data_IF_663999305914
#
_entry.id   IF_663999305914
#
_cell.length_a   1.000
_cell.length_b   1.000
_cell.length_c   1.000
_cell.angle_alpha   90.00
_cell.angle_beta   90.00
_cell.angle_gamma   90.00
#
_symmetry.space_group_name_H-M   'P 1'
#
loop_
_entity.id
_entity.type
_entity.pdbx_description
1 polymer ?
#
# COMPACT_ATOMS: atom_id res chain seq x y z
N UNK A 1 13.75 5.06 1.15
CA UNK A 1 14.24 4.04 1.37
C UNK A 1 12.68 3.04 1.72
N UNK A 2 11.75 3.37 2.31
CA UNK A 2 10.40 2.89 2.42
C UNK A 2 10.02 2.20 1.32
N UNK A 3 10.23 3.07 0.36
CA UNK A 3 9.17 2.51 -1.14
C UNK A 3 9.24 1.34 -1.89
N UNK A 4 11.07 0.83 -1.86
CA UNK A 4 11.43 -0.07 -2.60
C UNK A 4 11.19 -1.29 -1.72
N UNK A 5 11.15 -1.26 -0.15
CA UNK A 5 10.84 -2.36 0.56
C UNK A 5 9.27 -2.83 0.69
N UNK A 6 8.90 -2.09 0.86
CA UNK A 6 7.24 -2.20 0.84
C UNK A 6 6.60 -3.45 -0.33
N UNK A 7 7.19 -2.75 -1.57
CA UNK A 7 7.14 -3.67 -2.86
C UNK A 7 7.71 -4.95 -2.88
N UNK A 8 8.99 -4.76 -2.18
CA UNK A 8 9.82 -5.94 -2.74
C UNK A 8 9.07 -7.08 -1.27
N UNK A 9 8.77 -6.69 -0.31
CA UNK A 9 7.72 -7.53 0.39
C UNK A 9 6.95 -8.60 0.17
N UNK A 10 6.11 -7.17 -0.75
CA UNK A 10 4.94 -7.73 -1.32
C UNK A 10 5.09 -8.76 -2.46
N UNK A 11 6.16 -8.17 -3.59
CA UNK A 11 6.61 -9.15 -4.14
C UNK A 11 7.28 -10.78 -3.58
N UNK A 12 8.05 -10.68 -2.43
CA UNK A 12 8.32 -12.08 -1.77
C UNK A 12 6.64 -12.31 -0.89
N UNK A 13 5.44 -11.84 -0.31
CA UNK A 13 4.81 -12.82 -0.10
C UNK A 13 3.78 -13.50 -1.30
N UNK A 14 3.68 -12.84 -2.62
CA UNK A 14 3.28 -12.93 -3.81
C UNK A 14 4.00 -14.59 -4.18
N UNK A 15 4.95 -14.61 -4.26
CA UNK A 15 6.08 -15.79 -4.22
C UNK A 15 6.14 -16.88 -3.64
N UNK A 16 5.13 -18.05 -4.16
CA UNK A 16 5.05 -19.33 -3.15
C UNK A 16 6.12 -19.47 -2.78
N UNK A 17 6.68 -19.92 -1.60
CA UNK A 17 7.59 -20.44 -0.83
C UNK A 17 7.56 -22.09 -0.81
N UNK A 18 6.38 -22.63 -1.26
CA UNK A 18 5.82 -23.77 -0.42
C UNK A 18 4.77 -24.63 -1.55
N UNK A 19 4.89 -24.32 -2.52
CA UNK A 19 4.36 -25.03 -3.30
C UNK A 19 4.45 -25.07 -4.69
N UNK A 20 5.69 -26.00 -5.79
CA UNK A 20 6.61 -25.90 -6.81
C UNK A 20 5.24 -26.10 -7.94
N UNK A 21 4.37 -25.15 -8.00
CA UNK A 21 3.27 -25.37 -9.30
C UNK A 21 4.42 -23.70 -9.71
N UNK A 22 4.24 -23.57 -11.19
CA UNK A 22 4.77 -22.46 -12.02
C UNK A 22 3.84 -21.04 -11.74
N UNK A 23 3.23 -21.03 -10.82
CA UNK A 23 2.51 -19.96 -10.31
C UNK A 23 1.85 -20.04 -9.34
N UNK A 24 2.72 -18.70 -8.53
CA UNK A 24 2.59 -18.55 -6.86
C UNK A 24 1.43 -18.08 -6.67
N UNK A 25 1.46 -18.11 -4.95
CA UNK A 25 0.11 -17.24 -4.82
C UNK A 25 -0.54 -16.11 -4.80
N UNK A 26 -1.77 -16.53 -5.12
CA UNK A 26 -2.36 -15.93 -5.72
C UNK A 26 -3.90 -15.31 -4.96
N UNK A 27 -3.94 -14.30 -4.56
CA UNK A 27 -5.27 -13.53 -3.25
C UNK A 27 -6.75 -13.53 -4.46
N UNK A 28 -7.95 -14.22 -4.14
CA UNK A 28 -9.20 -13.34 -4.36
C UNK A 28 -8.95 -12.02 -3.99
N UNK A 29 -8.48 -11.27 -2.97
CA UNK A 29 -8.79 -10.01 -2.69
C UNK A 29 -7.46 -9.35 -1.79
N UNK A 30 -7.09 -8.46 -2.45
CA UNK A 30 -5.92 -7.84 -2.13
C UNK A 30 -6.72 -6.37 -0.71
N UNK A 31 -6.28 -7.07 0.61
CA UNK A 31 -6.74 -5.80 1.68
C UNK A 31 -5.74 -4.95 2.27
N UNK A 32 -5.55 -3.62 2.27
CA UNK A 32 -4.95 -3.04 2.71
C UNK A 32 -5.18 -2.08 3.47
N UNK A 33 -4.25 -2.65 4.90
CA UNK A 33 -4.12 -1.77 5.99
C UNK A 33 -3.65 -0.30 5.78
N UNK A 34 -4.22 0.66 5.36
CA UNK A 34 -4.03 1.98 4.95
C UNK A 34 -3.65 3.41 5.81
N UNK A 35 -2.40 3.18 6.94
CA UNK A 35 -2.47 3.86 7.81
C UNK A 35 -1.31 4.61 7.12
N UNK A 36 -2.02 6.48 7.38
CA UNK A 36 -1.46 7.69 6.97
C UNK A 36 -0.67 8.28 7.88
N UNK A 37 -0.10 7.63 9.47
CA UNK A 37 0.84 8.44 9.95
C UNK A 37 2.12 7.54 9.74
N UNK A 38 2.45 7.33 8.94
CA UNK A 38 3.49 7.29 7.97
C UNK A 38 3.95 8.50 7.23
N UNK A 39 3.06 9.03 7.20
CA UNK A 39 3.28 10.64 6.51
C UNK A 39 3.93 11.95 7.32
N UNK A 40 5.04 12.41 6.37
CA UNK A 40 5.61 13.16 7.28
C UNK A 40 5.43 14.33 8.16
N UNK A 41 5.65 14.45 9.20
CA UNK A 41 5.08 15.07 10.10
C UNK A 41 3.65 15.08 10.90
N UNK A 42 3.33 13.52 10.61
CA UNK A 42 2.86 12.87 11.60
C UNK A 42 2.75 12.68 12.94
N UNK A 43 2.18 13.07 14.04
CA UNK A 43 2.90 12.89 15.21
C UNK A 43 3.14 11.73 15.90
N UNK A 44 2.94 11.02 15.31
CA UNK A 44 3.09 9.47 16.40
C UNK A 44 3.93 8.49 15.17
N UNK A 45 3.76 8.47 14.09
CA UNK A 45 4.55 7.46 12.90
C UNK A 45 6.45 8.02 12.67
N UNK A 46 6.67 9.21 12.80
CA UNK A 46 8.57 9.53 13.09
C UNK A 46 8.78 9.32 11.31
N UNK A 47 7.75 8.79 10.41
CA UNK A 47 8.05 8.57 9.19
C UNK A 47 8.27 9.97 8.55
N UNK A 48 8.85 9.37 7.10
CA UNK A 48 9.38 11.17 6.24
C UNK A 48 8.85 10.66 4.45
N UNK A 49 7.21 9.97 4.78
CA UNK A 49 6.66 9.72 3.76
C UNK A 49 5.79 11.09 2.75
N UNK A 50 5.50 11.01 1.43
CA UNK A 50 4.40 12.12 1.40
C UNK A 50 3.60 11.65 0.59
N UNK A 51 2.27 12.67 0.68
CA UNK A 51 1.30 11.85 -0.20
C UNK A 51 1.34 11.43 -1.36
N UNK A 52 2.10 11.92 -2.28
CA UNK A 52 2.56 11.34 -3.21
C UNK A 52 3.35 9.67 -3.81
N UNK A 53 3.54 9.49 -2.08
CA UNK A 53 3.97 8.15 -2.29
C UNK A 53 3.06 6.88 -1.73
N UNK A 54 2.09 7.75 -1.45
CA UNK A 54 1.05 6.31 -1.16
C UNK A 54 0.08 6.41 -2.77
N UNK A 55 0.02 7.39 -3.33
CA UNK A 55 -0.46 7.10 -4.46
C UNK A 55 0.59 6.11 -5.54
N UNK A 56 1.74 6.08 -5.36
CA UNK A 56 2.76 5.33 -5.95
C UNK A 56 2.58 4.05 -5.67
N UNK A 57 2.82 3.67 -4.59
CA UNK A 57 2.47 2.28 -3.96
C UNK A 57 1.47 2.31 -4.42
N UNK A 58 0.22 2.71 -4.29
CA UNK A 58 -1.17 1.91 -4.33
C UNK A 58 -1.36 1.92 -6.02
N UNK A 59 -0.82 2.44 -6.55
CA UNK A 59 -0.60 2.33 -8.39
C UNK A 59 0.20 0.98 -8.61
N UNK A 60 1.32 1.01 -8.03
CA UNK A 60 2.43 -0.24 -8.18
C UNK A 60 1.39 -1.83 -7.54
N UNK A 61 0.93 -1.38 -6.70
CA UNK A 61 -0.10 -2.69 -6.20
C UNK A 61 -1.08 -3.08 -6.78
N UNK A 62 -2.16 -1.83 -8.03
CA UNK A 62 -2.99 -2.17 -8.62
C UNK A 62 -2.38 -3.00 -10.13
N UNK A 63 -1.26 -2.87 -10.73
CA UNK A 63 -0.56 -2.90 -11.43
C UNK A 63 -0.15 -4.49 -11.16
N UNK A 64 0.32 -4.94 -10.04
CA UNK A 64 0.72 -6.14 -9.71
C UNK A 64 -0.48 -7.17 -9.50
N UNK A 65 -1.70 -6.86 -9.01
CA UNK A 65 -2.81 -7.34 -8.35
C UNK A 65 -4.03 -7.87 -9.95
N UNK A 66 -3.66 -7.03 -11.14
CA UNK A 66 -3.85 -7.58 -12.32
C UNK A 66 -5.67 -7.25 -12.07
N UNK A 67 -6.31 -8.44 -12.20
CA UNK A 67 -7.69 -8.34 -11.81
C UNK A 67 -8.96 -8.97 -10.50
N UNK A 68 -7.52 -8.53 -9.71
CA UNK A 68 -7.92 -9.11 -8.17
C UNK A 68 -8.34 -7.72 -7.33
N UNK A 69 -9.54 -7.90 -6.98
CA UNK A 69 -10.28 -6.70 -6.18
C UNK A 69 -9.16 -5.82 -4.91
N UNK A 70 -9.15 -4.44 -5.13
CA UNK A 70 -8.24 -4.09 -3.72
C UNK A 70 -9.43 -3.33 -2.70
N UNK A 71 -9.06 -3.67 -1.74
CA UNK A 71 -9.92 -3.02 -0.96
C UNK A 71 -8.99 -2.08 0.69
N UNK A 72 -9.09 -0.55 0.63
CA UNK A 72 -8.48 -0.03 1.59
C UNK A 72 -8.99 0.53 2.27
N UNK A 73 -8.53 0.22 3.61
CA UNK A 73 -9.21 0.41 5.01
C UNK A 73 -8.56 0.89 6.01
N UNK A 74 -9.02 2.46 6.52
CA UNK A 74 -8.54 3.87 6.87
C UNK A 74 -8.30 3.15 8.19
N UNK A 75 -6.79 3.31 8.62
CA UNK A 75 -6.52 2.66 9.99
C UNK A 75 -5.83 4.08 10.81
N UNK A 76 -4.51 4.17 11.11
CA UNK A 76 -3.97 5.58 11.67
C UNK A 76 -3.76 6.76 10.83
N UNK A 77 -3.68 8.00 11.34
CA UNK A 77 -3.11 9.08 10.61
C UNK A 77 -3.90 10.12 11.34
N UNK A 78 -2.60 10.81 12.01
CA UNK A 78 -3.67 11.48 13.53
C UNK A 78 -3.33 12.85 12.95
N UNK A 79 -2.89 13.15 11.99
CA UNK A 79 -2.59 14.99 11.11
C UNK A 79 -3.49 15.50 9.96
N UNK A 80 -4.62 15.68 10.48
CA UNK A 80 -6.23 15.66 9.77
C UNK A 80 -5.53 15.87 7.96
N UNK A 81 -5.02 17.40 8.08
CA UNK A 81 -4.64 17.51 6.84
C UNK A 81 -3.85 16.96 5.45
N UNK A 82 -2.87 16.37 5.93
CA UNK A 82 -2.47 14.83 5.69
C UNK A 82 -3.19 14.00 5.21
N UNK A 83 -3.90 13.20 6.59
CA UNK A 83 -4.87 12.28 6.34
C UNK A 83 -5.54 12.20 5.09
N UNK A 84 -6.42 13.78 4.84
CA UNK A 84 -6.71 14.10 3.68
C UNK A 84 -6.20 13.97 2.51
N UNK A 85 -4.78 14.29 2.39
CA UNK A 85 -4.08 14.46 1.48
C UNK A 85 -3.27 12.66 0.78
N UNK A 86 -3.12 12.36 1.81
CA UNK A 86 -2.79 10.41 1.39
C UNK A 86 -4.42 10.35 0.94
N UNK A 87 -5.21 10.19 2.13
CA UNK A 87 -6.89 9.34 1.77
C UNK A 87 -6.78 9.49 -0.25
N UNK A 88 -7.02 11.05 -0.35
CA UNK A 88 -7.15 11.76 -1.66
C UNK A 88 -6.58 10.81 -2.74
N UNK A 89 -4.81 10.56 -2.07
CA UNK A 89 -4.03 9.97 -2.80
C UNK A 89 -4.33 8.46 -3.34
N UNK A 90 -4.53 8.16 -1.94
CA UNK A 90 -4.64 6.44 -2.35
C UNK A 90 -6.10 6.32 -3.00
N UNK A 91 -7.53 7.23 -2.96
CA UNK A 91 -8.68 6.73 -3.56
C UNK A 91 -8.55 7.22 -5.12
N UNK A 92 -7.51 8.33 -5.66
CA UNK A 92 -7.36 8.70 -7.14
C UNK A 92 -6.53 7.39 -7.47
N UNK A 93 -5.35 6.54 -7.09
CA UNK A 93 -4.93 5.60 -7.22
C UNK A 93 -5.26 4.72 -7.59
N UNK A 94 -7.04 3.94 -7.12
CA UNK A 94 -7.26 2.85 -6.58
C UNK A 94 -8.51 2.90 -8.30
N UNK A 95 -8.65 4.39 -8.71
CA UNK A 95 -10.06 4.85 -9.47
C UNK A 95 -9.47 4.21 -11.10
#
# INVERSE_FOLDING_TARGET
MYVHDLLAAVDAAAADEEGGGADGWRPDLLLISAGFDSLAGDPLGGFTLEPEDMAFWTTALRERSGSVPIVALLEGGYRLDLLAAGVRAVVRALA
#
